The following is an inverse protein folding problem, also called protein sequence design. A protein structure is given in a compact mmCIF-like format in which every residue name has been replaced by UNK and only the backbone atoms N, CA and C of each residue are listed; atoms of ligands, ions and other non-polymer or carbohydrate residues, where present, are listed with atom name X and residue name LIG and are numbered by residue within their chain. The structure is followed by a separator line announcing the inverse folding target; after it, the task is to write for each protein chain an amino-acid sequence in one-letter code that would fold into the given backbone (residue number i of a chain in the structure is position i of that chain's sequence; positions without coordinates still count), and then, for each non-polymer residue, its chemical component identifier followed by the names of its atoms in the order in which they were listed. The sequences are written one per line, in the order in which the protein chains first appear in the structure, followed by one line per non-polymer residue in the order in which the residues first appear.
data_IF_686138946171
#
_entry.id   IF_686138946171
#
_cell.length_a   1.000
_cell.length_b   1.000
_cell.length_c   1.000
_cell.angle_alpha   90.00
_cell.angle_beta   90.00
_cell.angle_gamma   90.00
#
_symmetry.space_group_name_H-M   'P 1'
#
loop_
_entity.id
_entity.type
_entity.pdbx_description
1 polymer ?
#
# COMPACT_ATOMS: atom_id res chain seq x y z
N UNK A 1 -1.80 -22.83 3.09
CA UNK A 1 -2.23 -21.26 3.22
C UNK A 1 -3.81 -21.04 3.46
N UNK A 2 -4.18 -20.13 4.40
CA UNK A 2 -5.49 -19.63 4.92
C UNK A 2 -5.70 -18.10 3.52
N UNK A 3 -6.20 -18.61 2.54
CA UNK A 3 -6.41 -17.51 1.41
C UNK A 3 -7.41 -16.23 2.34
N UNK A 4 -8.21 -16.96 3.42
CA UNK A 4 -8.86 -15.69 3.70
C UNK A 4 -8.52 -14.90 4.80
N UNK A 5 -7.88 -15.45 5.75
CA UNK A 5 -6.95 -14.29 6.35
C UNK A 5 -5.77 -13.89 6.17
N UNK A 6 -5.19 -14.34 4.64
CA UNK A 6 -4.35 -13.40 3.98
C UNK A 6 -5.43 -11.97 3.08
N UNK A 7 -6.41 -12.90 2.66
CA UNK A 7 -7.31 -11.79 2.30
C UNK A 7 -7.36 -10.42 3.06
N UNK A 8 -7.70 -10.83 4.51
CA UNK A 8 -8.32 -10.06 5.50
C UNK A 8 -7.20 -9.25 5.70
N UNK A 9 -5.90 -9.31 5.87
CA UNK A 9 -4.03 -9.07 6.14
C UNK A 9 -4.34 -7.77 4.99
N UNK A 10 -4.23 -7.88 3.76
CA UNK A 10 -3.97 -7.41 2.88
C UNK A 10 -5.52 -5.88 2.49
N UNK A 11 -6.59 -6.29 3.04
CA UNK A 11 -7.36 -4.99 3.39
C UNK A 11 -7.09 -4.28 4.49
N UNK A 12 -6.36 -5.09 5.59
CA UNK A 12 -6.32 -4.26 7.03
C UNK A 12 -4.77 -3.29 6.04
N UNK A 13 -4.35 -3.71 5.45
CA UNK A 13 -2.83 -3.33 5.13
C UNK A 13 -2.84 -2.03 4.17
N UNK A 14 -4.00 -2.08 3.45
CA UNK A 14 -4.37 -1.30 1.70
C UNK A 14 -4.33 0.18 2.21
N UNK A 15 -4.63 0.61 3.43
CA UNK A 15 -4.56 2.46 3.95
C UNK A 15 -3.31 2.34 3.94
N UNK A 16 -2.66 1.53 4.74
CA UNK A 16 -1.14 2.18 4.97
C UNK A 16 0.13 1.66 3.73
N UNK A 17 -0.43 0.92 2.82
CA UNK A 17 0.35 0.67 1.86
C UNK A 17 0.09 2.03 0.77
N UNK A 18 -1.22 2.33 1.06
CA UNK A 18 -1.15 3.81 -0.04
C UNK A 18 -0.79 5.16 0.76
N UNK A 19 -0.33 5.36 2.01
CA UNK A 19 0.33 6.04 3.06
C UNK A 19 1.75 5.79 2.61
N UNK A 20 1.80 4.81 2.59
CA UNK A 20 3.46 4.51 2.04
C UNK A 20 3.94 4.71 0.97
N UNK A 21 2.91 4.57 -0.27
CA UNK A 21 3.65 5.18 -1.78
C UNK A 21 3.54 6.70 -1.41
N UNK A 22 2.91 7.46 -0.65
CA UNK A 22 2.97 9.09 -0.62
C UNK A 22 4.34 8.70 -0.39
N UNK A 23 4.57 8.67 1.18
CA UNK A 23 5.79 8.54 1.86
C UNK A 23 7.22 7.71 0.82
N UNK A 24 7.51 7.13 0.00
CA UNK A 24 7.98 6.44 -0.52
C UNK A 24 8.36 7.58 -1.71
N UNK A 25 7.32 8.35 -2.52
CA UNK A 25 7.13 9.45 -3.10
C UNK A 25 7.78 10.02 -2.67
N UNK A 26 7.80 11.09 -1.82
CA UNK A 26 8.41 12.22 -1.01
C UNK A 26 9.84 11.85 -0.77
N UNK A 27 10.28 10.66 -0.05
CA UNK A 27 11.32 10.36 0.02
C UNK A 27 12.71 10.52 -0.93
N UNK A 28 11.96 9.54 -1.80
CA UNK A 28 12.56 9.78 -3.38
C UNK A 28 12.90 11.03 -3.62
N UNK A 29 11.77 11.90 -3.87
CA UNK A 29 12.49 13.44 -4.06
C UNK A 29 13.49 13.92 -3.36
N UNK A 30 13.47 13.54 -1.91
CA UNK A 30 14.00 14.38 -1.14
C UNK A 30 15.74 13.78 -1.21
N UNK A 31 15.80 12.64 -1.37
CA UNK A 31 16.82 12.14 -1.74
C UNK A 31 17.93 12.33 -3.29
N UNK A 32 16.67 12.93 -4.50
CA UNK A 32 17.11 13.16 -5.51
C UNK A 32 17.40 14.91 -5.49
N UNK A 33 17.02 15.75 -4.56
CA UNK A 33 17.23 16.93 -4.13
C UNK A 33 18.94 16.93 -3.64
N UNK A 34 18.79 15.90 -2.80
CA UNK A 34 20.18 15.78 -1.67
C UNK A 34 21.24 15.20 -2.89
N UNK A 35 20.82 14.50 -3.72
CA UNK A 35 21.87 14.05 -4.91
C UNK A 35 22.30 14.89 -5.88
N UNK A 36 21.20 16.10 -6.30
CA UNK A 36 21.49 17.28 -7.07
C UNK A 36 22.46 18.04 -6.37
N UNK A 37 22.20 18.49 -4.77
CA UNK A 37 22.85 19.24 -4.48
C UNK A 37 24.17 18.82 -3.77
N UNK A 38 24.85 17.76 -4.11
CA UNK A 38 25.81 17.25 -3.26
C UNK A 38 26.68 17.57 -4.96
N UNK A 39 26.23 16.82 -5.88
CA UNK A 39 26.29 17.25 -7.14
C UNK A 39 27.43 18.29 -7.77
N UNK A 40 26.42 19.55 -7.14
CA UNK A 40 26.55 20.68 -7.44
C UNK A 40 27.97 21.35 -6.73
N UNK A 41 27.96 20.75 -5.35
CA UNK A 41 28.93 21.05 -4.46
C UNK A 41 30.36 20.41 -4.58
N UNK A 42 30.01 19.58 -5.60
CA UNK A 42 31.47 18.50 -5.94
C UNK A 42 32.15 19.14 -7.22
N UNK A 43 31.05 20.20 -8.33
CA UNK A 43 31.89 20.70 -9.43
C UNK A 43 32.54 21.84 -8.58
N UNK A 44 32.23 22.69 -7.56
CA UNK A 44 32.94 23.65 -7.25
C UNK A 44 34.21 23.49 -6.37
N UNK A 45 34.45 22.71 -5.79
CA UNK A 45 35.45 22.35 -5.11
C UNK A 45 35.99 21.58 -5.73
N UNK A 46 37.37 20.95 -6.25
CA UNK A 46 38.15 19.69 -6.42
C UNK A 46 38.64 19.31 -4.86
N UNK A 47 37.86 18.25 -4.92
CA UNK A 47 38.36 17.59 -3.14
C UNK A 47 39.75 17.05 -3.20
N UNK A 48 40.84 17.10 -2.28
CA UNK A 48 41.56 16.27 -1.67
C UNK A 48 41.64 15.31 -1.51
N UNK A 49 42.27 13.78 -1.69
CA UNK A 49 41.94 12.81 -2.13
C UNK A 49 41.49 11.78 -0.86
N UNK A 50 41.52 12.36 -0.04
CA UNK A 50 40.35 11.62 1.48
C UNK A 50 38.72 11.99 1.58
N UNK A 51 39.12 13.26 1.52
CA UNK A 51 37.50 13.67 1.08
C UNK A 51 36.62 13.31 -0.30
N UNK A 52 37.50 12.82 -1.12
CA UNK A 52 36.53 12.57 -2.17
C UNK A 52 36.17 10.56 -2.43
N UNK A 53 36.82 9.88 -1.32
CA UNK A 53 36.55 8.87 -1.32
C UNK A 53 35.03 8.77 -0.04
N UNK A 54 35.02 9.87 0.43
CA UNK A 54 33.27 10.07 1.55
C UNK A 54 32.36 10.51 0.42
N UNK A 55 32.90 11.30 0.10
CA UNK A 55 31.85 12.01 -1.37
C UNK A 55 31.43 10.91 -1.99
N UNK A 56 32.25 10.33 -2.76
CA UNK A 56 31.65 8.63 -3.75
C UNK A 56 31.20 7.82 -2.69
N UNK A 57 31.33 7.38 -1.41
CA UNK A 57 30.10 6.79 -0.78
C UNK A 57 29.12 7.36 -0.26
N UNK A 58 29.22 8.57 0.36
CA UNK A 58 27.65 9.51 0.28
C UNK A 58 26.88 9.44 -1.02
N UNK A 59 27.38 9.39 -2.23
CA UNK A 59 26.56 9.36 -3.42
C UNK A 59 25.95 7.90 -4.04
N UNK A 60 26.99 7.36 -3.52
CA UNK A 60 27.13 5.21 -3.98
C UNK A 60 25.90 4.99 -2.76
N UNK A 61 25.90 5.38 -1.56
CA UNK A 61 24.62 5.34 -0.66
C UNK A 61 23.22 5.89 -1.31
N UNK A 62 23.64 7.12 -1.52
CA UNK A 62 21.85 7.55 -1.97
C UNK A 62 21.57 6.60 -3.38
N UNK A 63 22.46 6.37 -4.46
CA UNK A 63 21.92 5.53 -4.86
C UNK A 63 21.37 4.18 -5.00
N UNK A 64 21.96 3.64 -3.89
CA UNK A 64 21.54 2.61 -3.80
C UNK A 64 20.08 1.97 -2.32
N UNK A 65 20.10 3.85 -1.65
CA UNK A 65 18.71 3.57 -0.93
C UNK A 65 17.67 4.21 -1.90
N UNK A 66 18.46 5.04 -3.20
CA UNK A 66 16.83 5.04 -4.28
C UNK A 66 16.30 3.81 -4.78
N UNK A 67 17.11 3.01 -5.23
CA UNK A 67 17.16 2.08 -6.03
C UNK A 67 16.03 0.80 -4.81
N UNK A 68 16.71 0.87 -3.53
CA UNK A 68 15.48 -0.21 -2.64
C UNK A 68 14.72 0.67 -2.62
N UNK A 69 13.89 1.71 -2.44
CA UNK A 69 13.03 2.33 -2.83
C UNK A 69 12.02 2.12 -3.58
N UNK A 70 12.72 2.68 -4.72
CA UNK A 70 11.99 2.29 -5.86
C UNK A 70 11.75 1.19 -6.12
N UNK A 71 12.20 -0.05 -5.97
CA UNK A 71 11.65 -1.54 -5.76
C UNK A 71 10.29 -1.75 -4.68
N UNK A 72 10.87 -1.23 -3.72
CA UNK A 72 9.45 -1.46 -2.68
C UNK A 72 8.44 -0.55 -3.38
N UNK A 73 8.28 0.55 -3.55
CA UNK A 73 7.59 1.39 -4.27
C UNK A 73 6.47 0.70 -5.46
N UNK A 74 7.68 0.26 -6.44
CA UNK A 74 6.77 -0.99 -7.31
C UNK A 74 6.27 -2.25 -6.86
N UNK A 75 6.28 -3.13 -5.87
CA UNK A 75 6.00 -3.82 -5.27
C UNK A 75 5.01 -3.40 -4.70
N UNK A 76 4.97 -2.58 -3.99
CA UNK A 76 4.02 -1.86 -2.86
C UNK A 76 2.88 -1.57 -3.80
N UNK A 77 2.92 -0.81 -5.24
CA UNK A 77 1.96 0.00 -6.28
C UNK A 77 1.41 -1.44 -6.59
N UNK A 78 2.44 -2.26 -6.79
CA UNK A 78 1.26 -3.58 -7.36
C UNK A 78 0.75 -4.06 -6.60
N UNK A 79 0.63 -4.29 -5.38
CA UNK A 79 -0.21 -4.90 -4.41
C UNK A 79 -1.59 -3.93 -4.11
N UNK A 80 -1.29 -3.11 -3.82
CA UNK A 80 -2.39 -1.91 -4.04
C UNK A 80 -3.25 -1.74 -5.59
N UNK A 81 -2.37 -2.13 -6.23
CA UNK A 81 -3.01 -2.46 -7.49
C UNK A 81 -4.29 -3.61 -7.97
N UNK A 82 -3.66 -4.41 -7.04
CA UNK A 82 -4.08 -6.00 -7.14
C UNK A 82 -5.71 -5.76 -6.05
N UNK A 83 -5.53 -5.12 -4.96
CA UNK A 83 -6.42 -5.26 -3.82
C UNK A 83 -7.23 -4.20 -4.53
N UNK A 84 -7.29 -2.84 -5.09
CA UNK A 84 -8.03 -1.97 -5.95
C UNK A 84 -9.26 -2.60 -6.83
N UNK A 85 -8.49 -3.92 -7.89
CA UNK A 85 -8.97 -4.45 -8.83
C UNK A 85 -10.09 -5.43 -7.81
N UNK A 86 -9.69 -6.38 -6.75
CA UNK A 86 -10.42 -7.36 -6.18
C UNK A 86 -11.73 -6.49 -5.75
N UNK A 87 -11.35 -4.99 -5.12
CA UNK A 87 -12.54 -4.16 -4.52
C UNK A 87 -13.39 -4.11 -5.78
N UNK A 88 -12.91 -3.60 -6.81
CA UNK A 88 -13.63 -2.97 -8.05
C UNK A 88 -14.49 -4.03 -8.49
N UNK A 89 -14.68 -5.10 -8.58
CA UNK A 89 -15.36 -6.48 -8.82
C UNK A 89 -16.73 -6.25 -7.85
N UNK A 90 -16.45 -5.84 -6.56
CA UNK A 90 -17.58 -5.72 -5.45
C UNK A 90 -18.65 -5.07 -6.14
N UNK A 91 -19.65 -4.78 -5.32
CA UNK A 91 -20.56 -3.97 -5.13
C UNK A 91 -20.59 -2.97 -4.00
N UNK A 92 -21.01 -1.99 -4.52
CA UNK A 92 -21.21 -0.79 -3.47
C UNK A 92 -21.47 -1.11 -2.15
N UNK A 93 -22.42 -2.07 -1.56
CA UNK A 93 -22.74 -2.80 -0.27
C UNK A 93 -21.86 -3.32 0.18
N UNK A 94 -21.58 -4.13 -1.13
CA UNK A 94 -20.04 -4.95 -0.34
C UNK A 94 -18.98 -4.86 -0.01
N UNK A 95 -18.18 -3.43 -0.84
CA UNK A 95 -17.24 -2.49 -0.63
C UNK A 95 -17.24 -1.94 1.27
N UNK A 96 -18.56 -1.21 0.74
CA UNK A 96 -19.36 -0.45 2.20
C UNK A 96 -18.91 -1.55 3.39
N UNK A 97 -19.52 -2.85 3.13
CA UNK A 97 -19.43 -3.67 4.77
C UNK A 97 -17.44 -4.12 4.79
N UNK A 98 -17.00 -4.16 3.72
CA UNK A 98 -15.44 -4.37 4.12
C UNK A 98 -14.55 -3.37 4.25
N UNK A 99 -15.52 -2.06 4.12
CA UNK A 99 -14.40 -0.83 4.42
C UNK A 99 -14.64 -0.80 5.65
N UNK A 100 -16.08 -0.83 6.34
CA UNK A 100 -16.30 -0.58 7.91
C UNK A 100 -15.60 -1.77 8.95
N UNK A 101 -15.51 -2.94 7.94
CA UNK A 101 -14.90 -4.15 8.78
C UNK A 101 -13.21 -3.96 8.65
N UNK A 102 -12.74 -3.57 8.04
CA UNK A 102 -11.37 -4.36 7.63
C UNK A 102 -10.61 -3.27 7.80
N UNK A 103 -10.89 -2.80 6.24
CA UNK A 103 -9.81 -1.27 6.04
C UNK A 103 -10.17 -0.08 7.20
N UNK A 104 -11.26 0.22 7.14
CA UNK A 104 -11.64 1.74 8.18
C UNK A 104 -12.43 1.35 9.41
N UNK A 105 -12.05 0.53 10.38
CA UNK A 105 -12.54 -0.27 11.35
C UNK A 105 -13.16 0.86 12.16
N UNK A 106 -14.31 0.58 12.37
CA UNK A 106 -15.16 2.04 13.33
C UNK A 106 -15.86 1.03 14.46
N UNK A 107 -16.05 1.74 15.13
CA UNK A 107 -17.25 2.07 16.80
C UNK A 107 -18.37 1.88 16.04
N UNK A 108 -19.23 0.41 16.14
CA UNK A 108 -20.51 0.31 16.01
C UNK A 108 -21.12 0.23 15.05
N UNK A 109 -19.74 -0.24 13.81
CA UNK A 109 -19.87 -0.46 12.49
C UNK A 109 -21.14 -1.27 11.74
N UNK A 110 -21.56 -2.26 12.73
CA UNK A 110 -22.87 -2.71 12.52
C UNK A 110 -23.89 -2.27 12.76
N UNK A 111 -23.75 -1.20 13.46
CA UNK A 111 -25.14 -0.53 13.77
C UNK A 111 -25.48 0.28 12.59
N UNK A 112 -24.03 1.11 12.15
CA UNK A 112 -24.45 2.11 11.08
C UNK A 112 -24.77 1.26 9.85
N UNK A 113 -23.71 0.31 9.45
CA UNK A 113 -24.17 -0.74 8.09
C UNK A 113 -25.87 -0.98 7.90
N UNK A 114 -26.07 -1.11 9.09
CA UNK A 114 -27.75 -1.24 9.54
C UNK A 114 -28.59 -0.59 8.97
N UNK A 115 -28.07 0.90 9.93
CA UNK A 115 -29.02 2.03 9.86
C UNK A 115 -28.66 2.70 7.54
N UNK A 116 -27.21 2.57 7.32
CA UNK A 116 -27.06 3.64 6.21
C UNK A 116 -27.74 2.02 4.87
N UNK A 117 -28.09 0.79 4.93
CA UNK A 117 -28.14 -0.09 4.16
C UNK A 117 -29.78 -0.72 4.21
N UNK A 118 -30.22 -0.46 5.58
CA UNK A 118 -31.37 -1.16 5.68
C UNK A 118 -31.52 -2.62 6.39
N UNK A 119 -30.67 -3.08 6.48
CA UNK A 119 -30.29 -4.54 6.36
C UNK A 119 -30.24 -4.95 8.33
N UNK A 120 -30.52 -6.26 8.79
CA UNK A 120 -30.75 -6.84 9.72
C UNK A 120 -29.42 -7.10 9.85
N UNK A 121 -28.48 -7.29 11.08
CA UNK A 121 -27.43 -7.20 11.68
C UNK A 121 -26.91 -8.65 10.99
N UNK A 122 -27.72 -10.57 11.49
CA UNK A 122 -27.49 -11.04 10.49
C UNK A 122 -27.27 -10.82 8.86
N UNK A 123 -27.89 -10.26 7.93
CA UNK A 123 -27.67 -10.49 6.62
C UNK A 123 -26.60 -9.29 6.35
N UNK A 124 -26.49 -8.24 7.19
CA UNK A 124 -24.67 -7.88 7.27
C UNK A 124 -23.51 -8.56 7.67
N UNK A 125 -23.78 -9.64 8.13
CA UNK A 125 -22.76 -10.68 8.60
C UNK A 125 -22.39 -11.95 7.21
N UNK A 126 -23.41 -11.99 7.12
CA UNK A 126 -23.75 -12.91 5.40
C UNK A 126 -22.86 -12.07 4.24
N UNK A 127 -23.46 -11.17 3.94
CA UNK A 127 -22.95 -9.79 3.02
C UNK A 127 -21.06 -9.72 3.16
N UNK A 128 -21.08 -9.60 4.56
CA UNK A 128 -19.12 -9.06 5.02
C UNK A 128 -18.60 -10.74 4.46
N UNK A 129 -19.19 -12.36 4.88
CA UNK A 129 -18.70 -13.47 4.18
C UNK A 129 -19.37 -13.15 3.06
N UNK A 130 -19.34 -13.12 2.11
CA UNK A 130 -19.80 -13.38 1.05
C UNK A 130 -18.85 -12.48 -0.11
N UNK A 131 -18.86 -10.94 0.83
CA UNK A 131 -17.90 -9.85 -0.08
C UNK A 131 -16.27 -10.68 0.14
N UNK A 132 -15.85 -11.24 1.63
CA UNK A 132 -14.60 -11.60 1.45
C UNK A 132 -14.12 -12.87 0.75
N UNK A 133 -15.34 -13.50 0.30
CA UNK A 133 -14.97 -14.58 -0.37
C UNK A 133 -14.92 -13.99 -2.36
N UNK A 134 -15.51 -13.45 -2.48
CA UNK A 134 -15.98 -12.94 -3.85
C UNK A 134 -14.41 -12.01 -3.74
N UNK A 135 -14.21 -11.30 -2.77
CA UNK A 135 -12.75 -10.54 -2.93
C UNK A 135 -11.48 -11.64 -3.03
N UNK A 136 -11.26 -12.49 -2.10
CA UNK A 136 -10.63 -13.62 -2.00
C UNK A 136 -10.51 -14.45 -3.78
N UNK A 137 -11.45 -14.67 -4.32
CA UNK A 137 -11.59 -15.16 -5.84
C UNK A 137 -10.68 -14.52 -6.60
N UNK A 138 -10.90 -12.83 -6.90
CA UNK A 138 -11.12 -12.22 -7.65
C UNK A 138 -9.25 -11.60 -7.59
N UNK A 139 -8.64 -11.41 -6.28
CA UNK A 139 -7.39 -11.43 -5.79
C UNK A 139 -6.26 -12.50 -5.99
N UNK A 140 -6.71 -14.11 -5.93
CA UNK A 140 -5.74 -14.80 -5.89
C UNK A 140 -6.43 -16.03 -6.96
N UNK A 141 -7.21 -15.11 -7.69
CA UNK A 141 -7.70 -16.48 -9.13
C UNK A 141 -7.72 -17.65 -8.31
N UNK A 142 -8.72 -17.67 -7.34
CA UNK A 142 -8.83 -19.06 -7.32
C UNK A 142 -10.14 -19.40 -7.98
N UNK A 143 -9.94 -20.28 -9.03
CA UNK A 143 -11.43 -20.86 -9.66
C UNK A 143 -11.92 -21.78 -8.72
N UNK A 144 -13.00 -21.43 -8.71
CA UNK A 144 -13.66 -22.11 -7.76
C UNK A 144 -14.17 -23.85 -8.72
N UNK A 145 -13.70 -24.41 -7.76
CA UNK A 145 -13.59 -26.36 -8.47
C UNK A 145 -15.03 -26.93 -7.48
#
# INVERSE_FOLDING_TARGET
MNWRQEAVCDLERYEKQKQALDNISDRISILNDSYTSLKSASMDKLPYKADATRFEDAMLNNIVERQKLENTYKITRSLVRLTEKGLCKLNDCEKRVLELFYIRKQKMHVERLMEELGYEKTKIYSLREKALHDFTICMYGLLEC
#
